data_IF_901699283211
#
_entry.id   IF_901699283211
#
_cell.length_a   1.000
_cell.length_b   1.000
_cell.length_c   1.000
_cell.angle_alpha   90.00
_cell.angle_beta   90.00
_cell.angle_gamma   90.00
#
_symmetry.space_group_name_H-M   'P 1'
#
loop_
_entity.id
_entity.type
_entity.pdbx_description
1 polymer ?
#
# COMPACT_ATOMS: atom_id res chain seq x y z
N UNK A 1 -13.70 -15.76 -9.59
CA UNK A 1 -12.15 -16.44 -9.94
C UNK A 1 -11.00 -15.72 -8.69
N UNK A 2 -11.04 -16.31 -7.90
CA UNK A 2 -10.32 -17.21 -6.76
C UNK A 2 -8.72 -16.78 -7.27
N UNK A 3 -7.92 -15.77 -7.52
CA UNK A 3 -6.79 -15.68 -8.12
C UNK A 3 -5.87 -16.38 -7.12
N UNK A 4 -5.47 -17.34 -7.03
CA UNK A 4 -4.55 -18.09 -6.09
C UNK A 4 -3.37 -17.17 -6.60
N UNK A 5 -3.05 -16.51 -5.65
CA UNK A 5 -1.62 -15.39 -5.68
C UNK A 5 -1.04 -16.23 -5.19
N UNK A 6 0.23 -16.66 -6.27
CA UNK A 6 1.18 -17.41 -5.95
C UNK A 6 2.76 -16.59 -4.45
N UNK A 7 1.97 -16.54 -3.21
CA UNK A 7 2.10 -16.42 -2.37
C UNK A 7 3.62 -16.43 -2.05
N UNK A 8 4.56 -17.49 -2.61
CA UNK A 8 5.76 -17.63 -2.17
C UNK A 8 6.23 -16.47 -3.22
N UNK A 9 6.32 -16.45 -4.38
CA UNK A 9 6.91 -15.81 -5.28
C UNK A 9 6.62 -14.12 -4.85
N UNK A 10 5.46 -13.97 -4.18
CA UNK A 10 4.79 -12.09 -3.76
C UNK A 10 6.09 -11.92 -2.76
N UNK A 11 6.15 -12.89 -1.79
CA UNK A 11 7.35 -12.56 -0.65
C UNK A 11 8.90 -13.10 -1.13
N UNK A 12 9.09 -13.59 -1.89
CA UNK A 12 10.29 -13.92 -2.66
C UNK A 12 10.74 -12.16 -3.38
N UNK A 13 9.83 -11.39 -3.73
CA UNK A 13 9.88 -9.76 -4.51
C UNK A 13 9.71 -9.13 -3.11
N UNK A 14 10.01 -9.42 -2.21
CA UNK A 14 10.40 -8.40 -1.10
C UNK A 14 11.83 -8.08 -0.96
N UNK A 15 11.35 -6.82 -0.56
CA UNK A 15 13.17 -6.22 -0.45
C UNK A 15 14.06 -7.42 0.55
N UNK A 16 15.20 -6.98 0.51
CA UNK A 16 16.17 -7.96 1.45
C UNK A 16 15.77 -7.38 3.05
N UNK A 17 15.53 -6.57 3.63
CA UNK A 17 15.33 -5.74 4.70
C UNK A 17 14.00 -6.46 4.95
N UNK A 18 13.16 -6.62 4.20
CA UNK A 18 11.34 -6.91 4.64
C UNK A 18 11.71 -8.70 4.68
N UNK A 19 12.48 -9.40 3.73
CA UNK A 19 12.71 -10.27 3.89
C UNK A 19 13.92 -11.38 4.77
N UNK A 20 14.24 -10.69 5.26
CA UNK A 20 14.89 -10.79 6.93
C UNK A 20 13.69 -10.74 8.23
N UNK A 21 12.99 -9.50 8.12
CA UNK A 21 12.05 -9.35 9.15
C UNK A 21 11.34 -10.31 8.89
N UNK A 22 10.45 -10.96 8.20
CA UNK A 22 9.43 -12.01 7.65
C UNK A 22 9.97 -13.52 7.65
N UNK A 23 11.47 -13.44 8.31
CA UNK A 23 12.10 -15.13 7.61
C UNK A 23 11.46 -16.34 8.34
N UNK A 24 10.83 -16.00 9.65
CA UNK A 24 9.82 -16.90 10.16
C UNK A 24 8.61 -16.80 10.31
N UNK A 25 7.48 -16.01 9.67
CA UNK A 25 6.55 -16.01 8.93
C UNK A 25 5.91 -17.07 8.05
N UNK A 26 4.71 -17.76 8.50
CA UNK A 26 4.20 -18.53 6.95
C UNK A 26 3.81 -17.40 6.09
N UNK A 27 3.28 -17.73 5.11
CA UNK A 27 2.42 -16.78 4.01
C UNK A 27 1.34 -15.88 4.62
N UNK A 28 0.54 -16.73 5.58
CA UNK A 28 -0.46 -15.82 6.01
C UNK A 28 -0.43 -14.88 7.35
N UNK A 29 0.48 -15.61 7.92
CA UNK A 29 1.07 -14.22 8.77
C UNK A 29 1.91 -12.89 8.15
N UNK A 30 2.45 -13.23 6.92
CA UNK A 30 2.94 -12.05 6.34
C UNK A 30 2.11 -11.21 5.79
N UNK A 31 0.18 -11.78 5.27
CA UNK A 31 -0.54 -11.14 4.98
C UNK A 31 -1.18 -10.40 5.85
N UNK A 32 -1.16 -10.48 7.35
CA UNK A 32 -2.38 -10.57 8.21
C UNK A 32 -1.22 -9.84 8.22
N UNK A 33 0.00 -9.43 8.58
CA UNK A 33 0.69 -8.29 9.22
C UNK A 33 1.18 -7.27 8.65
N UNK A 34 1.75 -7.44 6.95
CA UNK A 34 1.82 -6.27 6.28
C UNK A 34 1.42 -5.93 4.99
N UNK A 35 0.10 -6.74 4.96
CA UNK A 35 -0.96 -6.56 3.90
C UNK A 35 -2.57 -6.10 4.28
N UNK A 36 -2.24 -6.54 5.54
CA UNK A 36 -4.08 -6.01 6.06
C UNK A 36 -4.45 -4.57 6.41
N UNK A 37 -4.85 -4.52 4.92
CA UNK A 37 -5.98 -3.16 5.24
C UNK A 37 -6.90 -2.89 6.11
N UNK A 38 -7.15 -3.54 6.58
CA UNK A 38 -8.00 -3.45 8.23
C UNK A 38 -7.23 -2.72 9.05
N UNK A 39 -7.71 -1.30 9.07
CA UNK A 39 -7.31 0.16 10.56
C UNK A 39 -7.90 1.22 10.24
N UNK A 40 -7.61 2.26 11.05
CA UNK A 40 -8.38 3.63 10.76
C UNK A 40 -8.39 4.04 9.32
N UNK A 41 -7.73 4.12 9.04
CA UNK A 41 -7.97 4.07 7.00
C UNK A 41 -8.08 2.92 6.37
N UNK A 42 -9.21 2.93 5.37
CA UNK A 42 -9.80 1.98 4.58
C UNK A 42 -9.70 2.85 2.99
N UNK A 43 -9.76 2.11 1.90
CA UNK A 43 -9.96 2.19 0.39
C UNK A 43 -11.32 1.66 0.08
N UNK A 44 -12.28 3.03 0.19
CA UNK A 44 -13.35 2.58 -0.15
C UNK A 44 -13.31 2.23 -1.87
N UNK A 45 -13.42 3.34 -2.90
CA UNK A 45 -12.77 3.30 -4.15
C UNK A 45 -11.91 3.58 -4.61
N UNK A 46 -11.26 3.45 -6.05
CA UNK A 46 -10.14 3.20 -6.87
C UNK A 46 -10.75 3.29 -8.08
N UNK A 47 -10.18 4.09 -8.66
CA UNK A 47 -10.51 4.03 -10.45
C UNK A 47 -8.99 4.80 -10.73
N UNK A 48 -8.59 4.55 -12.44
CA UNK A 48 -7.60 5.01 -12.87
C UNK A 48 -7.90 5.38 -14.21
N UNK A 49 -8.18 6.66 -14.96
CA UNK A 49 -8.36 6.91 -16.02
C UNK A 49 -7.25 7.76 -16.57
N UNK A 50 -7.18 6.88 -17.97
CA UNK A 50 -6.51 7.20 -18.98
C UNK A 50 -5.00 6.14 -18.98
N UNK A 51 -3.90 6.08 -19.40
CA UNK A 51 -2.21 5.60 -19.35
C UNK A 51 -1.48 6.57 -18.44
N UNK A 52 -0.09 6.19 -17.93
CA UNK A 52 0.89 7.02 -17.98
C UNK A 52 1.63 7.23 -19.22
N UNK A 53 2.22 8.55 -19.02
CA UNK A 53 2.70 9.55 -17.57
C UNK A 53 0.84 10.75 -17.84
N UNK A 54 -0.07 10.69 -18.28
CA UNK A 54 -1.37 11.55 -17.99
C UNK A 54 -2.57 10.91 -17.83
N UNK A 55 -2.17 10.00 -16.58
CA UNK A 55 -3.36 8.86 -15.71
C UNK A 55 -3.67 9.88 -14.84
N UNK A 56 -5.12 10.13 -14.77
CA UNK A 56 -6.01 10.72 -13.24
C UNK A 56 -6.11 9.20 -12.70
N UNK A 57 -5.70 9.97 -11.24
CA UNK A 57 -6.28 8.53 -10.13
C UNK A 57 -7.15 9.39 -9.77
N UNK A 58 -8.30 8.66 -9.36
CA UNK A 58 -9.19 9.05 -8.00
C UNK A 58 -9.35 7.87 -7.19
N UNK A 59 -9.01 8.21 -5.51
CA UNK A 59 -9.15 7.15 -4.28
C UNK A 59 -9.85 7.47 -3.18
N UNK A 60 -11.04 7.36 -2.91
CA UNK A 60 -11.85 7.43 -2.23
C UNK A 60 -11.57 6.52 -0.73
N UNK A 61 -10.71 7.64 0.45
CA UNK A 61 -9.97 6.79 1.67
C UNK A 61 -11.52 6.83 2.38
N UNK A 62 -11.69 6.10 3.81
CA UNK A 62 -12.25 6.18 4.82
C UNK A 62 -11.67 6.63 5.88
N UNK A 63 -11.27 7.88 6.76
CA UNK A 63 -10.78 7.89 7.96
C UNK A 63 -11.80 7.28 9.04
N UNK A 64 -12.44 6.24 9.88
CA UNK A 64 -13.29 5.70 10.12
C UNK A 64 -14.84 6.17 9.32
N UNK A 65 -15.69 7.16 9.99
CA UNK A 65 -16.82 7.63 9.03
C UNK A 65 -16.74 8.48 8.07
N UNK A 66 -15.74 9.21 7.89
CA UNK A 66 -15.37 10.29 6.73
C UNK A 66 -14.90 9.99 5.40
N UNK A 67 -15.91 9.66 4.57
CA UNK A 67 -15.14 9.43 3.44
C UNK A 67 -14.23 10.83 2.48
N UNK A 68 -13.25 10.63 2.16
CA UNK A 68 -12.71 11.84 1.16
C UNK A 68 -11.77 11.22 0.03
N UNK A 69 -12.10 11.88 -0.82
CA UNK A 69 -11.85 11.75 -2.08
C UNK A 69 -10.32 12.19 -2.85
N UNK A 70 -9.80 11.89 -2.68
CA UNK A 70 -8.48 12.37 -3.76
C UNK A 70 -8.04 12.06 -5.24
N UNK A 71 -8.10 13.16 -5.87
CA UNK A 71 -7.98 12.89 -7.16
C UNK A 71 -6.54 14.06 -8.20
N UNK A 72 -5.99 12.68 -8.10
CA UNK A 72 -4.22 12.65 -8.64
C UNK A 72 -3.99 12.69 -10.22
N UNK A 73 -3.41 13.75 -10.68
CA UNK A 73 -2.66 13.35 -12.26
C UNK A 73 -1.59 13.56 -11.72
N UNK A 74 -1.14 12.70 -12.59
CA UNK A 74 0.26 12.03 -12.23
C UNK A 74 0.92 10.89 -11.44
N UNK A 75 1.36 11.69 -9.88
CA UNK A 75 1.64 10.78 -9.09
C UNK A 75 0.25 10.65 -7.66
N UNK A 76 -0.02 9.03 -7.39
CA UNK A 76 -1.44 9.02 -6.65
C UNK A 76 -0.45 8.72 -5.20
N UNK A 77 0.89 8.47 -5.22
CA UNK A 77 1.51 8.56 -3.99
C UNK A 77 1.58 10.00 -3.26
N UNK A 78 1.94 11.27 -4.12
CA UNK A 78 1.91 12.46 -3.71
C UNK A 78 0.81 13.20 -3.30
N UNK A 79 0.07 12.55 -3.60
CA UNK A 79 -1.41 12.78 -3.67
C UNK A 79 -2.03 12.19 -1.83
N UNK A 80 -1.78 11.47 -2.63
CA UNK A 80 -2.04 10.38 -0.92
C UNK A 80 -1.58 10.94 0.41
N UNK A 81 0.07 10.75 0.08
CA UNK A 81 0.70 11.62 1.37
C UNK A 81 0.07 12.76 1.99
N UNK A 82 -0.23 13.47 0.94
CA UNK A 82 -0.47 15.26 1.23
C UNK A 82 -2.04 14.80 2.14
N UNK A 83 -2.89 14.04 1.66
CA UNK A 83 -4.22 13.52 2.25
C UNK A 83 -4.22 12.95 3.44
N UNK A 84 -3.35 12.29 3.72
CA UNK A 84 -3.17 11.79 4.58
C UNK A 84 -2.30 12.49 5.92
N UNK A 85 -1.36 13.46 5.68
CA UNK A 85 -1.53 14.57 6.31
C UNK A 85 -2.01 15.50 7.08
N UNK A 86 -3.44 16.07 6.01
CA UNK A 86 -4.52 16.79 6.66
C UNK A 86 -5.30 16.11 7.26
N UNK A 87 -5.38 14.71 7.23
CA UNK A 87 -6.12 14.14 8.03
C UNK A 87 -5.51 13.44 9.17
N UNK A 88 -4.64 13.76 9.79
CA UNK A 88 -3.52 13.58 11.05
C UNK A 88 -2.98 12.44 10.75
N UNK A 89 -2.88 11.84 10.02
CA UNK A 89 -1.91 10.68 9.25
C UNK A 89 -0.17 11.25 8.65
N UNK A 90 0.45 11.85 9.44
CA UNK A 90 1.85 12.42 8.69
C UNK A 90 2.60 10.94 8.77
N UNK A 91 2.62 10.67 7.27
CA UNK A 91 3.43 9.46 6.70
C UNK A 91 4.85 10.18 6.06
N UNK A 92 6.24 9.57 5.73
CA UNK A 92 7.47 9.50 5.90
C UNK A 92 7.63 8.35 4.77
N UNK A 93 8.12 8.23 3.56
CA UNK A 93 8.05 7.08 3.08
C UNK A 93 9.77 6.60 2.95
N UNK A 94 10.15 6.04 3.85
CA UNK A 94 11.94 5.82 3.98
C UNK A 94 12.00 4.54 2.89
N UNK A 95 11.57 3.35 2.80
CA UNK A 95 11.71 2.58 1.58
C UNK A 95 11.01 2.48 0.50
N UNK A 96 10.82 2.48 -0.47
CA UNK A 96 9.95 1.94 -1.75
C UNK A 96 10.36 1.09 -2.59
N UNK A 97 9.81 -0.10 -3.15
CA UNK A 97 10.28 -0.84 -3.71
C UNK A 97 9.12 -1.82 -4.40
N UNK A 98 8.79 -1.39 -5.58
CA UNK A 98 8.09 -2.10 -6.43
C UNK A 98 8.22 -3.09 -7.75
N UNK A 99 7.90 -4.06 -7.94
CA UNK A 99 8.02 -5.38 -8.77
C UNK A 99 6.95 -6.13 -9.50
N UNK A 100 7.05 -6.02 -10.72
CA UNK A 100 6.21 -7.01 -11.84
C UNK A 100 6.40 -8.75 -11.32
N UNK A 101 5.48 -9.22 -10.82
CA UNK A 101 5.27 -10.78 -10.62
C UNK A 101 3.79 -11.16 -11.54
N UNK A 102 3.86 -12.65 -11.82
CA UNK A 102 2.84 -13.06 -12.43
C UNK A 102 1.01 -12.40 -11.73
N UNK A 103 1.35 -11.90 -10.27
CA UNK A 103 -0.25 -11.97 -9.74
C UNK A 103 -0.47 -10.72 -9.76
N UNK A 104 0.70 -9.42 -10.21
CA UNK A 104 0.33 -8.13 -10.27
C UNK A 104 1.35 -7.65 -10.05
N UNK A 105 1.14 -5.97 -9.85
CA UNK A 105 2.41 -5.07 -9.62
C UNK A 105 2.85 -5.45 -8.24
N UNK A 106 3.56 -6.05 -7.19
CA UNK A 106 3.85 -6.50 -6.09
C UNK A 106 4.67 -4.84 -5.83
N UNK A 107 4.02 -4.23 -4.80
CA UNK A 107 4.55 -2.65 -4.13
C UNK A 107 4.63 -3.43 -2.51
N UNK A 108 6.24 -2.85 -1.89
CA UNK A 108 6.66 -2.70 -0.52
C UNK A 108 6.97 -1.55 -0.23
N UNK A 109 6.66 -0.87 0.84
CA UNK A 109 6.23 0.53 1.35
C UNK A 109 6.94 0.62 2.62
N UNK A 110 8.14 0.78 3.11
CA UNK A 110 8.66 1.55 4.64
C UNK A 110 8.24 2.54 5.13
N UNK A 111 7.15 2.72 6.06
CA UNK A 111 6.81 4.07 6.24
C UNK A 111 7.02 4.65 7.50
N UNK A 112 7.57 5.91 7.79
CA UNK A 112 7.28 6.31 9.44
C UNK A 112 6.41 6.95 9.54
N UNK A 113 5.62 7.28 10.75
CA UNK A 113 4.60 8.11 11.22
C UNK A 113 5.03 7.87 12.80
N UNK A 114 4.88 9.24 13.14
CA UNK A 114 5.02 9.90 14.31
C UNK A 114 5.86 8.69 15.45
N UNK A 115 7.23 8.82 14.64
CA UNK A 115 8.20 8.09 15.08
C UNK A 115 8.03 6.36 15.47
N UNK A 116 6.90 5.64 14.60
CA UNK A 116 6.87 4.45 14.48
C UNK A 116 7.18 4.20 13.09
N UNK A 117 8.30 3.04 12.77
CA UNK A 117 8.75 2.15 11.68
C UNK A 117 7.58 0.81 11.56
N UNK A 118 7.45 0.80 10.04
CA UNK A 118 6.66 -0.11 9.68
C UNK A 118 6.38 -0.47 8.39
N UNK A 119 6.31 -1.79 7.80
CA UNK A 119 6.24 -1.93 6.88
C UNK A 119 4.77 -2.31 5.82
N UNK A 120 4.24 -1.71 5.16
CA UNK A 120 3.01 -2.10 4.30
C UNK A 120 3.28 -3.10 2.58
N UNK A 121 2.60 -3.80 2.25
CA UNK A 121 2.71 -4.94 0.80
C UNK A 121 1.19 -4.78 0.51
N UNK A 122 1.71 -4.72 -0.92
CA UNK A 122 0.36 -4.98 -1.77
C UNK A 122 0.87 -5.31 -3.28
N UNK A 123 -0.27 -6.33 -3.41
CA UNK A 123 -0.63 -6.52 -4.86
C UNK A 123 -1.36 -5.94 -5.86
N UNK A 124 -1.33 -5.65 -6.91
CA UNK A 124 -2.66 -5.08 -7.62
C UNK A 124 -2.16 -5.25 -9.41
N UNK A 125 -3.11 -5.05 -10.29
CA UNK A 125 -3.11 -5.07 -11.37
C UNK A 125 -2.41 -4.22 -11.78
N UNK A 126 -2.77 -3.06 -11.30
CA UNK A 126 -2.37 -1.56 -11.74
C UNK A 126 -1.30 -1.07 -10.30
N UNK A 127 0.47 -0.51 -10.98
CA UNK A 127 1.32 -0.14 -10.21
C UNK A 127 0.51 0.84 -8.75
N UNK A 128 -0.08 1.82 -9.39
CA UNK A 128 -0.40 3.03 -8.33
C UNK A 128 -1.47 2.43 -7.64
N UNK A 129 -2.70 1.51 -7.73
CA UNK A 129 -3.11 1.08 -7.09
C UNK A 129 -2.41 0.01 -6.03
N UNK A 130 -1.36 -0.51 -6.36
CA UNK A 130 -0.43 -1.61 -5.40
C UNK A 130 0.09 -0.62 -4.23
N UNK A 131 0.37 0.60 -5.36
CA UNK A 131 1.49 1.34 -3.83
C UNK A 131 0.14 2.48 -3.06
N UNK A 132 -0.99 2.57 -3.68
CA UNK A 132 -1.71 3.20 -2.25
C UNK A 132 -2.48 2.14 -1.39
N UNK A 133 -2.62 1.09 -1.77
CA UNK A 133 -2.66 -0.40 -1.32
C UNK A 133 -1.39 -0.58 -0.03
N UNK A 134 -0.23 -0.85 -0.35
CA UNK A 134 1.01 -1.14 0.46
C UNK A 134 1.19 0.38 1.17
N UNK A 135 0.77 1.40 0.88
CA UNK A 135 1.13 2.66 1.84
C UNK A 135 0.01 2.47 3.07
N UNK A 136 -1.52 2.14 2.53
CA UNK A 136 -2.72 2.29 3.68
C UNK A 136 -2.69 0.90 4.59
N UNK A 137 -1.59 -0.39 4.47
CA UNK A 137 -1.47 -1.41 4.95
C UNK A 137 -0.46 -1.07 5.76
N UNK A 138 0.65 -0.05 5.24
CA UNK A 138 1.38 0.41 6.27
C UNK A 138 1.27 1.40 6.98
N UNK A 139 0.53 2.33 7.04
CA UNK A 139 -0.11 2.87 8.20
C UNK A 139 -1.17 2.70 9.26
N UNK A 140 -2.37 1.80 8.77
CA UNK A 140 -3.08 0.78 9.64
C UNK A 140 -2.50 -0.42 10.64
N UNK A 141 -0.71 -0.60 10.00
CA UNK A 141 0.16 -1.57 10.89
C UNK A 141 0.70 -0.42 11.74
N UNK A 142 1.24 0.88 11.67
CA UNK A 142 1.42 1.68 12.40
C UNK A 142 0.66 2.09 13.81
N UNK A 143 -1.14 2.46 13.18
CA UNK A 143 -1.63 2.56 14.23
C UNK A 143 -2.13 1.28 15.34
N UNK A 144 -1.63 0.28 15.00
CA UNK A 144 -2.24 -0.98 15.66
C UNK A 144 -1.15 -0.83 17.08
#
# INVERSE_FOLDING_TARGET
MTLTIDTHAFIAAAPKGLRTECGELTPAEFFDRYCDVTGSVTLSDWACAGRAPNAVFTATLEFGDRPRTVVAAGSPVAALTSALYEEGYPVEILQFHQRRTEAGTATFVQCESHGRRGWGAAVADDSAESSVRAMIAGINQLDR
#
